data_IF_381811991817
#
_entry.id   IF_381811991817
#
_cell.length_a   1.000
_cell.length_b   1.000
_cell.length_c   1.000
_cell.angle_alpha   90.00
_cell.angle_beta   90.00
_cell.angle_gamma   90.00
#
_symmetry.space_group_name_H-M   'P 1'
#
loop_
_entity.id
_entity.type
_entity.pdbx_description
1 polymer ?
#
# COMPACT_ATOMS: atom_id res chain seq x y z
N UNK A 1 8.74 -10.50 -2.68
CA UNK A 1 10.11 -11.29 -3.21
C UNK A 1 10.74 -10.80 -4.80
N UNK A 2 10.44 -12.07 -5.23
CA UNK A 2 10.83 -11.79 -6.48
C UNK A 2 10.87 -10.76 -7.54
N UNK A 3 10.28 -9.53 -6.94
CA UNK A 3 10.20 -8.42 -7.63
C UNK A 3 11.37 -7.11 -7.01
N UNK A 4 11.93 -7.60 -6.08
CA UNK A 4 12.94 -5.98 -5.35
C UNK A 4 12.59 -6.02 -4.26
N UNK A 5 11.11 -6.38 -3.49
CA UNK A 5 10.49 -5.74 -2.55
C UNK A 5 11.16 -6.78 -0.93
N UNK A 6 11.43 -5.79 0.34
CA UNK A 6 12.33 -6.73 1.08
C UNK A 6 11.31 -6.99 2.40
N UNK A 7 10.96 -8.33 2.85
CA UNK A 7 10.81 -8.61 4.16
C UNK A 7 10.91 -8.02 5.08
N UNK A 8 10.31 -7.38 6.06
CA UNK A 8 10.40 -6.70 7.43
C UNK A 8 10.33 -7.96 8.26
N UNK A 9 8.95 -8.41 8.65
CA UNK A 9 7.99 -8.62 9.40
C UNK A 9 6.81 -9.13 8.84
N UNK A 10 6.49 -10.41 9.13
CA UNK A 10 5.10 -11.56 9.16
C UNK A 10 4.25 -11.80 10.45
N UNK A 11 3.39 -11.81 10.17
CA UNK A 11 2.46 -12.39 11.57
C UNK A 11 2.02 -10.92 12.20
N UNK A 12 3.43 -10.64 13.21
CA UNK A 12 3.24 -9.90 14.19
C UNK A 12 4.82 -8.67 14.14
N UNK A 13 4.62 -7.62 14.00
CA UNK A 13 5.09 -6.69 14.18
C UNK A 13 4.96 -6.08 15.07
N UNK A 14 6.17 -5.27 15.65
CA UNK A 14 7.16 -4.67 16.37
C UNK A 14 7.10 -3.30 16.13
N UNK A 15 6.03 -2.56 16.64
CA UNK A 15 6.00 -0.71 16.58
C UNK A 15 6.93 0.07 17.32
N UNK A 16 7.50 0.58 17.15
CA UNK A 16 8.61 1.70 17.89
C UNK A 16 8.17 3.03 17.45
N UNK A 17 7.83 4.19 18.43
CA UNK A 17 8.09 5.54 17.82
C UNK A 17 9.64 6.19 18.30
N UNK A 18 10.12 6.43 17.24
CA UNK A 18 11.15 7.21 17.31
C UNK A 18 11.17 8.56 17.80
N UNK A 19 10.15 9.42 16.81
CA UNK A 19 9.47 10.66 16.52
C UNK A 19 8.47 11.33 16.97
N UNK A 20 8.35 12.42 17.03
CA UNK A 20 6.83 12.93 16.93
C UNK A 20 5.70 12.60 15.76
N UNK A 21 6.56 12.19 14.28
CA UNK A 21 5.69 11.63 13.38
C UNK A 21 6.12 10.07 12.87
N UNK A 22 7.14 9.75 13.65
CA UNK A 22 8.19 8.47 13.19
C UNK A 22 7.77 7.24 13.95
N UNK A 23 7.29 6.25 13.01
CA UNK A 23 7.11 4.91 13.19
C UNK A 23 8.46 3.98 12.68
N UNK A 24 8.58 3.02 13.40
CA UNK A 24 9.52 2.16 12.81
C UNK A 24 8.99 0.43 13.18
N UNK A 25 8.75 -0.13 12.08
CA UNK A 25 8.52 -1.63 12.57
C UNK A 25 9.36 -2.35 12.48
N UNK A 26 9.96 -3.49 12.54
CA UNK A 26 10.77 -4.67 13.19
C UNK A 26 10.07 -5.80 13.32
N UNK A 27 10.51 -7.56 12.98
CA UNK A 27 10.25 -8.19 13.55
C UNK A 27 10.31 -8.70 14.74
N UNK A 28 9.99 -9.29 15.88
CA UNK A 28 10.16 -10.05 16.76
C UNK A 28 11.40 -11.14 16.47
N UNK A 29 12.63 -10.69 17.25
CA UNK A 29 13.94 -11.82 16.94
C UNK A 29 13.34 -13.03 16.55
N UNK A 30 12.53 -13.78 17.37
CA UNK A 30 11.99 -15.24 17.34
C UNK A 30 11.61 -15.37 15.81
N UNK A 31 10.72 -14.68 15.42
CA UNK A 31 10.14 -14.95 14.44
C UNK A 31 10.75 -13.93 12.84
N UNK A 32 12.17 -13.49 12.91
CA UNK A 32 13.40 -12.83 11.94
C UNK A 32 12.80 -13.67 10.69
N UNK A 33 13.11 -13.13 9.63
CA UNK A 33 13.28 -13.09 8.35
C UNK A 33 12.68 -14.75 8.18
N UNK A 34 11.53 -14.89 8.87
CA UNK A 34 10.64 -16.26 8.91
C UNK A 34 9.27 -15.63 7.91
N UNK A 35 8.65 -16.26 7.56
CA UNK A 35 7.03 -16.40 6.37
C UNK A 35 6.40 -17.75 6.62
N UNK A 36 5.20 -17.55 7.31
CA UNK A 36 4.13 -18.78 7.26
C UNK A 36 3.50 -18.80 5.78
N UNK A 37 3.71 -20.35 4.95
CA UNK A 37 3.01 -20.32 4.05
C UNK A 37 1.91 -21.44 4.43
N UNK A 38 0.60 -21.28 4.07
CA UNK A 38 -0.29 -22.48 4.70
C UNK A 38 -0.50 -23.47 3.44
N UNK A 39 -0.27 -24.32 4.23
CA UNK A 39 0.34 -25.72 2.86
C UNK A 39 1.10 -25.95 2.90
N UNK A 40 2.36 -24.88 2.78
CA UNK A 40 3.94 -24.96 2.53
C UNK A 40 4.39 -25.49 4.34
N UNK A 41 4.47 -24.36 5.12
CA UNK A 41 5.04 -24.49 6.63
C UNK A 41 5.79 -23.41 6.62
N UNK A 42 6.65 -23.40 7.29
CA UNK A 42 7.17 -21.84 7.85
C UNK A 42 8.12 -22.03 7.03
N UNK A 43 8.60 -21.10 6.48
CA UNK A 43 9.94 -20.36 5.47
C UNK A 43 11.13 -19.55 5.87
N UNK A 44 11.81 -19.65 5.70
CA UNK A 44 13.10 -18.58 5.91
C UNK A 44 13.41 -18.04 4.57
N UNK A 45 13.10 -16.66 4.49
CA UNK A 45 13.04 -16.00 3.50
C UNK A 45 14.83 -15.21 3.38
N UNK A 46 15.46 -15.43 3.89
CA UNK A 46 17.19 -14.73 3.87
C UNK A 46 17.59 -16.12 3.72
N UNK A 47 17.39 -16.99 3.53
CA UNK A 47 17.79 -18.32 2.75
C UNK A 47 17.74 -19.04 1.52
N UNK A 48 16.50 -18.56 1.07
CA UNK A 48 15.72 -18.96 0.28
C UNK A 48 15.89 -17.68 -1.11
N UNK A 49 16.38 -16.24 -0.53
CA UNK A 49 16.46 -15.41 -1.28
C UNK A 49 17.72 -14.32 -1.42
N UNK A 50 18.19 -14.30 -0.38
CA UNK A 50 19.78 -13.79 -0.02
C UNK A 50 19.03 -12.51 0.60
N UNK A 51 20.10 -11.81 1.56
CA UNK A 51 20.36 -10.81 2.54
C UNK A 51 19.49 -9.43 1.31
N UNK A 52 19.72 -9.48 0.18
CA UNK A 52 18.83 -8.85 -0.43
C UNK A 52 17.39 -8.47 -0.49
N UNK A 53 16.42 -9.50 0.05
CA UNK A 53 15.41 -9.92 0.11
C UNK A 53 14.70 -9.35 1.46
N UNK A 54 15.67 -9.49 2.86
CA UNK A 54 15.03 -9.08 3.88
C UNK A 54 15.59 -8.06 4.10
N UNK A 55 14.93 -7.42 5.38
CA UNK A 55 15.56 -5.86 6.10
C UNK A 55 15.00 -6.08 7.82
N UNK A 56 15.77 -6.03 8.80
CA UNK A 56 15.38 -5.87 9.90
C UNK A 56 14.49 -4.79 10.60
N UNK A 57 14.67 -3.97 9.92
CA UNK A 57 13.91 -2.96 10.33
C UNK A 57 13.19 -1.59 9.17
N UNK A 58 11.80 -0.71 9.01
CA UNK A 58 11.77 -0.02 7.90
C UNK A 58 10.54 0.64 8.77
N UNK A 59 10.66 2.24 8.57
CA UNK A 59 9.66 3.29 8.79
C UNK A 59 8.67 2.81 7.92
N UNK A 60 7.58 3.37 8.98
CA UNK A 60 5.89 2.94 8.57
C UNK A 60 5.53 3.94 7.70
N UNK A 61 5.25 3.74 6.80
CA UNK A 61 4.85 5.58 5.61
C UNK A 61 3.39 5.36 5.19
N UNK A 62 2.58 4.42 5.49
CA UNK A 62 0.98 4.24 4.84
C UNK A 62 1.04 2.61 5.20
N UNK A 63 -0.79 2.47 5.98
CA UNK A 63 -1.10 1.44 6.02
C UNK A 63 -2.32 0.85 5.07
N UNK A 64 -1.89 -0.10 4.82
CA UNK A 64 -2.65 -0.69 2.96
C UNK A 64 -3.66 -2.12 4.36
N UNK A 65 -4.71 -1.09 4.41
CA UNK A 65 -6.26 -2.19 4.69
C UNK A 65 -6.66 -3.24 3.57
N UNK A 66 -6.49 -4.57 3.54
CA UNK A 66 -7.21 -5.59 2.95
C UNK A 66 -8.44 -5.48 3.56
N UNK A 67 -8.88 -6.15 2.58
CA UNK A 67 -10.53 -5.66 2.93
C UNK A 67 -11.20 -6.89 2.07
N UNK A 68 -12.47 -7.83 1.98
CA UNK A 68 -13.06 -8.34 1.50
C UNK A 68 -13.92 -7.72 0.97
N UNK A 69 -14.05 -7.95 -0.62
CA UNK A 69 -15.05 -6.61 -1.16
C UNK A 69 -16.64 -7.13 -0.90
N UNK A 70 -17.39 -5.92 -0.65
CA UNK A 70 -18.79 -6.66 -0.19
C UNK A 70 -19.56 -5.32 -1.50
N UNK A 71 -20.53 -6.24 -1.56
CA UNK A 71 -21.75 -5.97 -2.43
C UNK A 71 -21.84 -4.40 -2.31
N UNK A 72 -22.47 -3.38 -2.35
CA UNK A 72 -23.12 -2.05 -1.62
C UNK A 72 -22.23 -1.32 -1.61
N UNK A 73 -20.93 -1.59 -0.91
CA UNK A 73 -20.21 -0.78 -0.07
C UNK A 73 -19.51 0.09 -1.07
N UNK A 74 -19.44 1.21 -0.79
CA UNK A 74 -18.75 2.40 -1.34
C UNK A 74 -17.26 2.50 -1.60
N UNK A 75 -16.27 2.30 -2.49
CA UNK A 75 -14.88 2.28 -2.28
C UNK A 75 -14.54 3.70 -3.20
N UNK A 76 -14.06 4.72 -2.85
CA UNK A 76 -12.87 5.66 -3.15
C UNK A 76 -12.26 5.30 -4.36
N UNK A 77 -12.77 5.66 -5.73
CA UNK A 77 -12.82 5.55 -7.09
C UNK A 77 -11.22 6.65 -7.57
N UNK A 78 -11.51 7.88 -7.17
CA UNK A 78 -10.82 9.26 -7.23
C UNK A 78 -9.25 8.90 -6.53
N UNK A 79 -9.29 8.51 -5.21
CA UNK A 79 -8.17 8.83 -4.65
C UNK A 79 -8.15 9.44 -4.15
N UNK A 80 -8.75 10.37 -3.99
CA UNK A 80 -9.01 12.22 -3.07
C UNK A 80 -9.52 11.83 -1.63
N UNK A 81 -9.98 11.54 -0.88
CA UNK A 81 -9.82 11.36 0.23
C UNK A 81 -8.56 10.81 0.88
N UNK A 82 -7.93 11.35 1.95
CA UNK A 82 -6.75 11.15 3.04
C UNK A 82 -7.73 9.94 4.36
N UNK A 83 -7.47 9.01 4.11
CA UNK A 83 -8.17 8.53 5.44
C UNK A 83 -6.23 8.09 5.95
N UNK A 84 -6.87 8.45 7.32
CA UNK A 84 -5.49 8.31 8.18
C UNK A 84 -5.73 6.77 9.31
N UNK A 85 -4.52 6.58 10.03
CA UNK A 85 -4.96 5.24 11.07
C UNK A 85 -3.54 5.88 12.23
N UNK A 86 -4.41 5.85 13.28
CA UNK A 86 -3.20 6.64 14.44
C UNK A 86 -2.82 5.39 15.17
N UNK A 87 -1.45 4.94 14.91
CA UNK A 87 -0.99 4.07 15.63
C UNK A 87 0.06 4.59 16.90
N UNK A 88 0.00 4.47 17.96
CA UNK A 88 0.50 5.47 19.38
C UNK A 88 0.22 7.00 18.74
N UNK A 89 0.77 7.61 18.97
CA UNK A 89 0.65 9.17 18.94
C UNK A 89 0.83 9.52 16.84
N UNK A 90 1.23 8.82 16.46
CA UNK A 90 1.39 9.24 14.95
C UNK A 90 0.42 9.01 14.19
N UNK A 91 -0.27 9.81 13.38
CA UNK A 91 -1.58 9.70 12.33
C UNK A 91 -0.81 9.27 10.99
N UNK A 92 -1.26 8.22 10.94
CA UNK A 92 -0.23 6.79 9.40
C UNK A 92 -1.33 7.20 8.00
N UNK A 93 -1.29 8.05 7.17
CA UNK A 93 -2.00 7.33 5.79
C UNK A 93 -2.45 6.07 5.90
N UNK A 94 -3.40 5.71 5.45
CA UNK A 94 -3.93 4.61 5.04
C UNK A 94 -5.38 4.67 3.91
N UNK A 95 -4.93 3.63 3.27
CA UNK A 95 -5.38 2.95 2.10
C UNK A 95 -6.33 1.99 1.96
N UNK A 96 -7.85 1.57 1.97
CA UNK A 96 -8.12 0.29 1.90
C UNK A 96 -8.52 -0.37 0.65
N UNK A 97 -7.82 -1.32 0.05
CA UNK A 97 -8.25 -2.01 -0.79
C UNK A 97 -8.72 -3.44 -0.66
N UNK A 98 -10.16 -3.42 -1.57
CA UNK A 98 -10.75 -4.23 -1.81
C UNK A 98 -10.07 -5.73 -2.49
N UNK A 99 -10.54 -6.60 -1.72
CA UNK A 99 -9.83 -8.28 -2.44
C UNK A 99 -11.06 -8.74 -2.90
N UNK A 100 -10.77 -9.17 -3.78
CA UNK A 100 -11.58 -10.33 -4.96
C UNK A 100 -10.62 -11.47 -5.40
N UNK A 101 -11.33 -12.89 -4.83
CA UNK A 101 -10.41 -13.77 -6.70
C UNK A 101 -10.06 -13.17 -7.46
N UNK A 102 -9.39 -13.76 -8.19
CA UNK A 102 -8.72 -13.85 -9.23
C UNK A 102 -8.22 -12.18 -9.68
N UNK A 103 -8.21 -11.32 -8.84
CA UNK A 103 -7.19 -9.97 -8.49
C UNK A 103 -5.65 -10.34 -8.46
N UNK A 104 -4.66 -10.06 -8.78
CA UNK A 104 -3.13 -9.80 -8.00
C UNK A 104 -3.40 -8.74 -7.47
N UNK A 105 -3.30 -9.32 -5.71
CA UNK A 105 -2.78 -8.29 -5.17
C UNK A 105 -1.71 -8.09 -5.10
N UNK A 106 -0.76 -8.55 -5.23
CA UNK A 106 0.89 -7.86 -5.21
C UNK A 106 1.09 -6.64 -6.02
N UNK A 107 0.53 -7.00 -7.37
CA UNK A 107 0.23 -6.09 -8.38
C UNK A 107 -0.54 -4.52 -7.84
N UNK A 108 -1.17 -4.90 -7.18
CA UNK A 108 -2.23 -3.75 -6.88
C UNK A 108 -1.50 -2.98 -5.16
N UNK A 109 -0.61 -4.06 -4.68
CA UNK A 109 -0.33 -3.18 -3.46
C UNK A 109 0.91 -2.52 -4.03
N UNK A 110 1.67 -2.80 -5.08
CA UNK A 110 2.77 -2.24 -6.30
C UNK A 110 2.46 -0.58 -6.29
N UNK A 111 1.37 -0.73 -7.37
CA UNK A 111 0.78 0.10 -7.63
C UNK A 111 0.55 1.37 -6.99
N UNK A 112 -0.47 0.83 -5.70
CA UNK A 112 -0.98 2.10 -4.32
C UNK A 112 0.51 2.70 -4.07
N UNK A 113 1.66 2.10 -3.65
CA UNK A 113 2.64 1.93 -2.81
C UNK A 113 3.59 3.32 -3.81
N UNK A 114 3.32 2.86 -5.27
CA UNK A 114 4.46 3.64 -6.25
C UNK A 114 3.57 4.94 -6.52
N UNK A 115 1.88 5.22 -6.10
CA UNK A 115 1.00 6.17 -6.53
C UNK A 115 1.26 7.03 -5.35
N UNK A 116 1.21 6.46 -3.80
CA UNK A 116 1.81 7.46 -2.82
C UNK A 116 3.01 8.21 -2.81
N UNK A 117 3.91 7.36 -3.53
CA UNK A 117 5.16 8.55 -3.50
C UNK A 117 4.98 8.73 -4.24
N UNK A 118 4.03 9.17 -5.59
CA UNK A 118 4.14 9.76 -6.48
C UNK A 118 3.21 11.30 -6.23
N UNK A 119 2.21 10.88 -5.46
CA UNK A 119 1.19 11.98 -4.50
C UNK A 119 2.54 12.99 -3.74
N UNK A 120 3.30 11.91 -2.72
CA UNK A 120 4.32 12.90 -2.03
C UNK A 120 5.36 13.45 -2.53
N UNK A 121 5.80 13.33 -3.97
CA UNK A 121 6.51 14.38 -5.26
C UNK A 121 5.60 15.31 -5.78
N UNK A 122 4.14 15.56 -5.50
CA UNK A 122 3.51 16.97 -6.17
C UNK A 122 2.91 16.20 -6.82
N UNK A 123 2.68 14.90 -7.21
CA UNK A 123 1.95 14.68 -8.73
C UNK A 123 0.81 13.99 -7.95
N UNK A 124 -0.20 14.75 -8.18
CA UNK A 124 -1.89 13.51 -8.42
C UNK A 124 -2.25 13.87 -9.55
N UNK A 125 -2.40 12.49 -9.55
CA UNK A 125 -3.07 12.12 -11.64
C UNK A 125 -4.83 12.27 -11.05
N UNK A 126 -5.40 12.10 -9.87
CA UNK A 126 -6.81 12.51 -9.30
C UNK A 126 -6.90 13.69 -9.77
N UNK A 127 -6.47 14.73 -8.82
CA UNK A 127 -6.42 16.22 -9.12
C UNK A 127 -6.08 16.67 -10.36
N UNK A 128 -5.61 16.01 -11.07
CA UNK A 128 -5.20 16.06 -12.58
C UNK A 128 -5.97 16.13 -13.83
N UNK A 129 -6.70 14.74 -13.31
CA UNK A 129 -7.80 14.30 -14.41
C UNK A 129 -9.38 15.30 -13.65
N UNK A 130 -9.57 15.59 -12.26
CA UNK A 130 -10.18 16.44 -12.27
C UNK A 130 -10.31 17.76 -12.45
N UNK A 131 -9.21 18.34 -12.58
CA UNK A 131 -8.64 19.59 -13.37
C UNK A 131 -9.23 19.79 -14.90
N UNK A 132 -9.00 18.69 -15.77
CA UNK A 132 -8.43 18.46 -16.91
C UNK A 132 -10.44 18.20 -17.81
N UNK A 133 -11.42 17.42 -16.95
CA UNK A 133 -12.58 16.90 -16.91
C UNK A 133 -13.89 18.15 -17.65
N UNK A 134 -13.64 19.12 -17.46
CA UNK A 134 -14.60 20.08 -17.63
C UNK A 134 -14.27 20.63 -19.02
N UNK A 135 -12.77 20.42 -19.42
CA UNK A 135 -12.27 20.78 -20.42
C UNK A 135 -12.27 19.67 -21.84
N UNK A 136 -12.08 17.83 -21.32
CA UNK A 136 -12.67 16.91 -21.78
C UNK A 136 -14.18 17.42 -22.43
N UNK A 137 -14.88 17.22 -21.69
CA UNK A 137 -16.56 17.05 -21.75
C UNK A 137 -17.03 18.15 -22.68
N UNK A 138 -16.52 19.95 -22.72
CA UNK A 138 -16.75 20.60 -23.79
C UNK A 138 -16.02 20.25 -25.13
N UNK A 139 -14.89 19.29 -24.93
CA UNK A 139 -14.57 18.73 -26.40
C UNK A 139 -15.41 17.97 -27.03
N UNK A 140 -15.60 16.91 -25.94
CA UNK A 140 -16.08 16.03 -26.69
C UNK A 140 -17.86 16.28 -26.85
N UNK A 141 -18.84 17.33 -26.33
CA UNK A 141 -19.70 17.86 -26.65
C UNK A 141 -19.76 18.83 -27.93
N UNK A 142 -18.64 19.42 -28.66
CA UNK A 142 -18.28 19.79 -29.75
C UNK A 142 -17.81 18.83 -30.78
N UNK A 143 -17.28 17.70 -31.09
CA UNK A 143 -17.27 16.55 -31.69
C UNK A 143 -18.58 15.82 -32.24
N UNK A 144 -19.65 15.87 -31.06
CA UNK A 144 -20.97 15.37 -31.40
C UNK A 144 -22.36 16.13 -32.14
N UNK A 145 -21.48 17.48 -32.43
CA UNK A 145 -22.20 18.80 -33.00
C UNK A 145 -21.77 18.81 -34.69
N UNK A 146 -21.31 18.12 -35.00
CA UNK A 146 -20.54 18.03 -36.67
C UNK A 146 -20.53 17.15 -36.92
#
# INVERSE_FOLDING_TARGET
MKRGHRLVADDCVEIRQEDQDTLVGSAPELIEHLLEIRGLGIINVMTLFGAGAVRSYKRITIVMNLELWEQGKQYDRLGLEEEKMRIIDTDVPKLTIPVRPGRNLAVIIEVAAMNFRLKRMGHNAAEQFTRNLPMSLKTMARMNRS
#
